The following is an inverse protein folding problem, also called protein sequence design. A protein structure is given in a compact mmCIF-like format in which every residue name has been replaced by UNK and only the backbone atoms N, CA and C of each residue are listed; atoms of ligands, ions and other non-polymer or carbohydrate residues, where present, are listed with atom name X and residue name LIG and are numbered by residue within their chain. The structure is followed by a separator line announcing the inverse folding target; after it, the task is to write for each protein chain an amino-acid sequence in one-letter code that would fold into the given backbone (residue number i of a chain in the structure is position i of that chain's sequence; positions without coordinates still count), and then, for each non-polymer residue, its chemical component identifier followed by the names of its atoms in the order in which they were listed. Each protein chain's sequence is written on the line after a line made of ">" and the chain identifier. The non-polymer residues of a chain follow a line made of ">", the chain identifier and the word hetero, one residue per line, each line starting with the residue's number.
data_IF_078851683860
#
_entry.id   IF_078851683860
#
_cell.length_a   1.000
_cell.length_b   1.000
_cell.length_c   1.000
_cell.angle_alpha   90.00
_cell.angle_beta   90.00
_cell.angle_gamma   90.00
#
_symmetry.space_group_name_H-M   'P 1'
#
loop_
_entity.id
_entity.type
_entity.pdbx_description
1 polymer ?
#
# COMPACT_ATOMS: atom_id res chain seq x y z
N UNK A 1 104.65 79.54 -18.29
CA UNK A 1 105.13 79.38 -19.65
C UNK A 1 104.61 78.58 -20.53
N UNK A 2 103.75 78.03 -21.37
CA UNK A 2 103.74 76.94 -22.22
C UNK A 2 102.67 76.96 -23.32
N UNK A 3 102.77 77.17 -24.78
CA UNK A 3 102.25 77.87 -25.44
C UNK A 3 101.19 77.20 -26.26
N UNK A 4 100.12 78.10 -27.21
CA UNK A 4 99.11 77.73 -27.56
C UNK A 4 99.54 76.36 -28.72
N UNK A 5 98.62 75.62 -28.44
CA UNK A 5 98.30 75.26 -30.03
C UNK A 5 96.52 75.39 -30.35
N UNK A 6 96.66 77.00 -31.04
CA UNK A 6 96.15 76.96 -32.19
C UNK A 6 95.92 76.40 -33.22
N UNK A 7 95.63 75.54 -33.78
CA UNK A 7 95.75 74.81 -35.04
C UNK A 7 94.87 76.21 -35.88
N UNK A 8 94.99 77.34 -36.46
CA UNK A 8 94.63 78.03 -37.77
C UNK A 8 94.63 77.55 -38.98
N UNK A 9 94.43 77.18 -39.77
CA UNK A 9 94.81 76.62 -41.03
C UNK A 9 94.94 77.91 -41.88
N UNK A 10 96.38 78.36 -42.17
CA UNK A 10 96.07 79.45 -42.80
C UNK A 10 95.25 79.04 -44.34
N UNK A 11 94.33 80.58 -44.77
CA UNK A 11 94.16 80.58 -46.22
C UNK A 11 93.09 79.96 -46.96
N UNK A 12 91.90 80.18 -46.52
CA UNK A 12 90.71 80.03 -47.41
C UNK A 12 89.43 80.62 -46.45
N UNK A 13 88.70 81.52 -47.76
CA UNK A 13 87.72 82.46 -46.73
C UNK A 13 86.57 81.47 -46.86
N UNK A 14 85.94 80.77 -45.77
CA UNK A 14 85.18 80.16 -45.68
C UNK A 14 84.96 78.89 -45.02
N UNK A 15 85.91 78.78 -43.39
CA UNK A 15 86.47 78.29 -42.56
C UNK A 15 85.44 77.58 -41.30
N UNK A 16 85.16 76.34 -41.14
CA UNK A 16 84.59 76.09 -39.87
C UNK A 16 85.68 76.04 -38.67
N UNK A 17 85.40 77.41 -37.68
CA UNK A 17 86.02 76.95 -36.31
C UNK A 17 85.18 76.43 -35.18
N UNK A 18 86.24 75.45 -34.87
CA UNK A 18 86.06 74.47 -33.96
C UNK A 18 86.15 74.48 -32.46
N UNK A 19 85.45 75.00 -31.86
CA UNK A 19 85.76 75.17 -30.32
C UNK A 19 85.49 73.91 -29.14
N UNK A 20 86.46 73.62 -28.07
CA UNK A 20 86.41 72.18 -27.65
C UNK A 20 86.31 73.59 -26.17
N UNK A 21 85.43 73.21 -25.37
CA UNK A 21 85.80 73.75 -23.76
C UNK A 21 85.95 72.70 -22.98
N UNK A 22 87.20 72.45 -21.85
CA UNK A 22 87.79 71.98 -21.64
C UNK A 22 86.80 71.72 -20.12
N UNK A 23 85.59 72.03 -19.71
CA UNK A 23 85.04 71.76 -18.54
C UNK A 23 84.08 70.91 -18.29
N UNK A 24 83.75 70.08 -19.54
CA UNK A 24 82.47 69.31 -19.60
C UNK A 24 80.94 70.18 -20.40
N UNK A 25 81.29 71.69 -20.34
CA UNK A 25 80.15 72.66 -21.09
C UNK A 25 80.24 72.61 -22.66
N UNK A 26 80.04 71.41 -22.94
CA UNK A 26 79.14 72.14 -24.73
C UNK A 26 80.47 71.75 -25.73
N UNK A 27 79.84 71.64 -26.89
CA UNK A 27 80.43 71.74 -27.44
C UNK A 27 80.06 73.10 -28.55
N UNK A 28 81.03 73.94 -29.18
CA UNK A 28 80.62 75.09 -29.89
C UNK A 28 81.26 74.77 -31.21
N UNK A 29 80.13 74.69 -32.22
CA UNK A 29 80.63 74.57 -33.70
C UNK A 29 80.22 76.52 -34.29
N UNK A 30 81.19 76.51 -34.66
CA UNK A 30 80.96 77.89 -35.55
C UNK A 30 81.21 77.56 -36.91
N UNK A 31 80.24 78.02 -37.80
CA UNK A 31 80.42 78.61 -38.89
C UNK A 31 80.54 79.52 -39.62
N UNK A 32 80.95 80.28 -40.73
CA UNK A 32 81.24 81.11 -41.05
C UNK A 32 81.21 80.98 -42.62
N UNK A 33 79.79 80.75 -43.34
CA UNK A 33 80.10 80.76 -44.58
C UNK A 33 81.17 81.55 -45.75
N UNK A 34 81.90 80.83 -46.29
CA UNK A 34 82.76 81.83 -47.47
C UNK A 34 81.85 83.04 -48.17
N UNK A 35 82.73 84.14 -48.19
CA UNK A 35 81.65 85.08 -48.75
C UNK A 35 81.52 84.76 -50.50
N UNK A 36 79.78 85.08 -50.61
CA UNK A 36 79.61 84.68 -51.92
C UNK A 36 80.25 85.56 -52.92
N UNK A 37 80.84 85.04 -53.53
CA UNK A 37 81.66 84.85 -54.73
C UNK A 37 80.88 84.57 -56.23
N UNK A 38 79.83 84.81 -56.26
CA UNK A 38 78.58 84.57 -57.41
C UNK A 38 78.40 86.18 -58.12
N UNK A 39 78.43 86.01 -58.79
CA UNK A 39 77.71 87.48 -59.77
C UNK A 39 76.26 86.61 -60.55
N UNK A 40 75.08 87.37 -59.24
CA UNK A 40 74.21 87.65 -60.02
C UNK A 40 73.18 88.10 -58.93
N UNK A 41 72.42 89.19 -59.04
CA UNK A 41 71.65 89.43 -58.35
C UNK A 41 71.92 90.81 -56.95
N UNK A 42 72.51 91.83 -57.37
CA UNK A 42 71.92 92.92 -56.68
C UNK A 42 70.97 93.40 -55.48
N UNK A 43 71.17 92.62 -54.91
CA UNK A 43 69.97 93.30 -53.21
C UNK A 43 70.99 94.91 -52.98
N UNK A 44 71.04 95.90 -53.28
CA UNK A 44 71.01 97.32 -52.93
C UNK A 44 70.95 97.27 -51.52
N UNK A 45 72.41 96.90 -50.68
CA UNK A 45 72.66 97.48 -49.24
C UNK A 45 73.94 98.07 -49.32
N UNK A 46 74.47 99.29 -49.47
CA UNK A 46 75.20 99.83 -49.65
C UNK A 46 76.06 100.68 -48.68
N UNK A 47 74.81 100.89 -47.37
CA UNK A 47 75.22 101.84 -46.39
C UNK A 47 75.00 100.84 -45.11
N UNK A 48 75.97 99.66 -44.89
CA UNK A 48 75.92 98.94 -43.98
C UNK A 48 77.25 98.57 -43.70
N UNK A 49 78.32 98.88 -42.33
CA UNK A 49 79.77 98.51 -42.28
C UNK A 49 79.83 97.73 -42.04
N UNK A 50 80.99 96.65 -42.96
CA UNK A 50 81.42 95.50 -43.13
C UNK A 50 81.59 94.62 -41.57
N UNK A 51 81.37 95.30 -40.90
CA UNK A 51 81.56 94.70 -39.19
C UNK A 51 80.00 94.40 -39.16
N UNK A 52 78.73 94.76 -39.45
CA UNK A 52 77.52 94.21 -39.12
C UNK A 52 77.21 93.42 -40.32
N UNK A 53 77.95 92.75 -41.45
CA UNK A 53 77.22 92.32 -42.62
C UNK A 53 78.05 90.85 -42.09
N UNK A 54 78.92 90.62 -41.48
CA UNK A 54 79.44 89.72 -40.81
C UNK A 54 78.77 88.95 -39.39
N UNK A 55 78.27 89.57 -38.77
CA UNK A 55 77.76 89.65 -37.95
C UNK A 55 75.90 88.42 -38.30
N UNK A 56 75.69 89.06 -39.03
CA UNK A 56 74.46 88.14 -39.24
C UNK A 56 74.40 86.94 -39.92
N UNK A 57 75.62 86.80 -40.31
CA UNK A 57 75.67 85.30 -40.91
C UNK A 57 76.65 84.33 -40.18
N UNK A 58 76.60 84.30 -38.89
CA UNK A 58 77.10 83.30 -37.60
C UNK A 58 76.41 82.58 -37.52
N UNK A 59 76.43 81.21 -37.74
CA UNK A 59 75.64 80.55 -37.14
C UNK A 59 76.33 79.31 -35.94
N UNK A 60 76.20 79.85 -34.78
CA UNK A 60 76.59 78.76 -33.12
C UNK A 60 75.71 78.19 -33.32
N UNK A 61 75.90 76.37 -33.06
CA UNK A 61 75.42 76.04 -32.55
C UNK A 61 76.02 75.42 -31.41
N UNK A 62 75.46 75.53 -30.07
CA UNK A 62 76.20 74.91 -28.53
C UNK A 62 75.58 73.57 -28.41
N UNK A 63 76.07 72.18 -28.55
CA UNK A 63 75.68 70.86 -28.19
C UNK A 63 75.57 70.91 -26.72
N UNK A 64 74.94 70.73 -25.55
CA UNK A 64 74.89 70.79 -24.68
C UNK A 64 74.77 69.21 -23.83
N UNK A 65 75.26 69.17 -22.59
CA UNK A 65 75.23 67.87 -21.81
C UNK A 65 74.68 66.56 -22.59
N UNK A 66 73.75 66.77 -22.74
CA UNK A 66 72.50 65.66 -23.06
C UNK A 66 72.29 65.58 -24.97
N UNK A 67 73.26 66.18 -24.98
CA UNK A 67 73.14 65.92 -26.87
C UNK A 67 72.46 67.03 -27.66
N UNK A 68 71.77 67.80 -27.23
CA UNK A 68 70.85 68.52 -27.85
C UNK A 68 71.46 70.35 -28.24
N UNK A 69 71.22 70.34 -29.20
CA UNK A 69 71.58 71.54 -29.91
C UNK A 69 70.84 72.81 -29.46
N UNK A 70 72.17 73.73 -28.77
CA UNK A 70 71.09 75.29 -28.84
C UNK A 70 72.15 75.64 -30.43
N UNK A 71 70.96 76.54 -31.39
CA UNK A 71 71.29 77.42 -32.35
C UNK A 71 71.14 78.95 -32.44
N UNK A 72 72.34 79.36 -32.17
CA UNK A 72 72.39 81.01 -32.24
C UNK A 72 72.36 81.55 -34.16
N UNK A 73 71.26 82.07 -34.57
CA UNK A 73 71.61 82.96 -35.90
C UNK A 73 71.46 84.41 -36.03
N UNK A 74 72.81 84.75 -35.72
CA UNK A 74 73.12 86.19 -35.33
C UNK A 74 72.47 86.68 -34.04
N UNK A 75 72.54 88.09 -33.79
CA UNK A 75 72.47 88.19 -32.25
C UNK A 75 70.87 88.45 -31.57
N UNK A 76 69.91 88.28 -32.72
CA UNK A 76 68.65 88.36 -32.79
C UNK A 76 67.43 86.88 -32.37
N UNK A 77 68.36 85.84 -33.31
CA UNK A 77 67.50 84.66 -33.09
C UNK A 77 67.69 83.24 -32.65
N UNK A 78 67.51 82.80 -31.23
CA UNK A 78 67.88 82.13 -30.87
C UNK A 78 67.07 80.56 -30.76
N UNK A 79 67.61 79.99 -31.46
CA UNK A 79 66.80 78.44 -31.29
C UNK A 79 67.27 77.15 -30.44
N UNK A 80 66.36 77.23 -28.91
CA UNK A 80 66.66 76.40 -28.36
C UNK A 80 65.95 74.83 -28.23
N UNK A 81 66.77 73.91 -28.39
CA UNK A 81 66.02 72.57 -28.50
C UNK A 81 65.71 72.09 -27.31
N UNK A 82 66.61 72.43 -26.06
CA UNK A 82 66.60 71.76 -25.03
C UNK A 82 64.97 72.08 -23.88
N UNK A 83 64.75 72.96 -24.29
CA UNK A 83 62.97 73.41 -23.99
C UNK A 83 62.15 72.13 -24.51
N UNK A 84 62.24 71.91 -25.65
CA UNK A 84 61.40 70.64 -26.49
C UNK A 84 61.70 69.03 -26.09
N UNK A 85 63.68 69.34 -25.83
CA UNK A 85 64.14 67.77 -25.30
C UNK A 85 63.54 67.82 -23.80
N UNK A 86 63.28 68.53 -23.37
CA UNK A 86 62.34 68.74 -21.46
C UNK A 86 61.26 68.08 -21.80
N UNK A 87 60.33 68.89 -22.46
CA UNK A 87 59.28 68.90 -22.99
C UNK A 87 59.00 67.04 -23.33
N UNK A 88 59.60 66.60 -24.60
CA UNK A 88 59.06 65.35 -24.89
C UNK A 88 59.85 64.13 -23.28
N UNK A 89 61.10 64.70 -22.72
CA UNK A 89 61.31 63.87 -21.87
C UNK A 89 60.14 63.30 -20.88
N UNK A 90 59.61 64.45 -20.34
CA UNK A 90 57.99 64.78 -19.98
C UNK A 90 57.10 64.02 -20.41
N UNK A 91 56.67 64.16 -21.46
CA UNK A 91 55.71 63.41 -22.09
C UNK A 91 56.26 61.93 -22.38
N UNK A 92 57.01 61.72 -22.12
CA UNK A 92 57.65 59.97 -22.03
C UNK A 92 57.52 59.73 -20.62
N UNK A 93 57.75 60.06 -19.35
CA UNK A 93 57.52 60.14 -18.09
C UNK A 93 56.17 59.74 -17.85
N UNK A 94 55.41 61.05 -18.32
CA UNK A 94 53.57 60.84 -18.28
C UNK A 94 53.09 59.53 -19.01
N UNK A 95 53.33 59.52 -19.96
CA UNK A 95 53.25 57.78 -20.79
C UNK A 95 53.76 56.84 -20.50
N UNK A 96 55.22 56.97 -20.01
CA UNK A 96 55.41 55.41 -18.50
C UNK A 96 54.80 55.52 -17.60
N UNK A 97 54.12 56.22 -17.13
CA UNK A 97 53.32 56.15 -15.78
C UNK A 97 52.43 55.74 -16.14
N UNK A 98 51.60 56.24 -17.50
CA UNK A 98 50.00 55.45 -17.90
C UNK A 98 50.63 54.06 -18.15
N UNK A 99 51.11 53.49 -19.18
CA UNK A 99 51.47 52.39 -18.96
C UNK A 99 51.86 51.45 -18.12
N UNK A 100 52.79 51.62 -17.03
CA UNK A 100 52.39 50.90 -15.67
C UNK A 100 51.24 51.21 -14.91
N UNK A 101 50.59 52.33 -15.16
CA UNK A 101 49.04 52.33 -14.89
C UNK A 101 48.14 50.96 -15.24
N UNK A 102 48.33 50.98 -16.82
CA UNK A 102 47.26 50.52 -17.72
C UNK A 102 47.76 48.83 -17.28
N UNK A 103 48.99 48.84 -16.84
CA UNK A 103 49.51 47.23 -17.12
C UNK A 103 48.98 46.58 -15.31
N UNK A 104 48.93 47.82 -14.13
CA UNK A 104 48.10 47.07 -12.75
C UNK A 104 46.59 46.54 -12.81
N UNK A 105 45.92 47.68 -13.45
CA UNK A 105 44.77 47.42 -14.04
C UNK A 105 44.09 46.27 -14.73
N UNK A 106 45.17 45.63 -15.72
CA UNK A 106 45.11 44.87 -16.05
C UNK A 106 45.63 43.66 -15.40
N UNK A 107 46.29 43.54 -14.50
CA UNK A 107 46.81 42.52 -13.75
C UNK A 107 45.38 42.55 -12.66
N UNK A 108 44.69 43.37 -11.94
CA UNK A 108 43.85 43.30 -11.28
C UNK A 108 42.71 42.43 -12.19
N UNK A 109 42.10 43.17 -12.95
CA UNK A 109 40.99 42.67 -13.92
C UNK A 109 41.38 41.56 -14.09
N UNK A 110 42.48 40.73 -14.70
CA UNK A 110 43.11 39.17 -14.96
C UNK A 110 42.49 38.51 -13.90
N UNK A 111 42.84 39.33 -12.39
CA UNK A 111 43.18 38.08 -11.14
C UNK A 111 41.42 38.15 -10.69
N UNK A 112 40.56 39.11 -11.08
CA UNK A 112 39.34 39.02 -10.32
C UNK A 112 38.82 38.15 -11.80
N UNK A 113 38.47 38.17 -13.17
CA UNK A 113 38.18 37.13 -13.70
C UNK A 113 38.90 36.09 -13.44
N UNK A 114 40.03 35.65 -12.87
CA UNK A 114 40.36 33.99 -12.61
C UNK A 114 39.44 33.82 -11.30
N UNK A 115 39.25 34.75 -10.65
CA UNK A 115 38.49 34.27 -9.70
C UNK A 115 36.78 33.98 -9.69
N UNK A 116 36.36 35.10 -10.42
CA UNK A 116 34.91 34.47 -10.98
C UNK A 116 35.02 33.41 -11.80
N UNK A 117 35.42 33.00 -12.59
CA UNK A 117 35.79 31.92 -13.97
C UNK A 117 36.10 30.67 -12.46
N UNK A 118 36.60 30.53 -11.71
CA UNK A 118 36.82 29.84 -10.47
C UNK A 118 35.29 29.57 -9.67
N UNK A 119 34.74 30.31 -9.23
CA UNK A 119 33.21 30.86 -8.90
C UNK A 119 32.44 29.92 -9.41
N UNK A 120 32.44 30.36 -10.58
CA UNK A 120 31.64 29.75 -11.95
C UNK A 120 31.66 28.33 -12.23
N UNK A 121 33.06 28.19 -12.22
CA UNK A 121 33.10 26.67 -12.54
C UNK A 121 32.81 25.73 -11.39
N UNK A 122 32.95 25.87 -9.94
CA UNK A 122 32.61 25.82 -8.45
C UNK A 122 31.07 25.50 -8.38
N UNK A 123 30.38 26.76 -8.74
CA UNK A 123 28.85 26.46 -8.94
C UNK A 123 28.46 25.59 -10.15
N UNK A 124 28.74 25.63 -11.27
CA UNK A 124 28.20 24.77 -12.04
C UNK A 124 28.63 23.47 -11.79
N UNK A 125 30.06 22.93 -11.35
CA UNK A 125 29.94 21.66 -10.86
C UNK A 125 29.32 20.83 -10.09
N UNK A 126 28.76 22.01 -9.19
CA UNK A 126 27.79 22.19 -7.67
C UNK A 126 25.92 21.59 -8.35
N UNK A 127 25.57 22.73 -9.26
CA UNK A 127 24.43 22.46 -9.89
C UNK A 127 24.38 21.33 -10.63
N UNK A 128 25.83 20.42 -11.57
CA UNK A 128 25.97 19.02 -12.21
C UNK A 128 25.32 18.12 -11.43
N UNK A 129 26.40 18.07 -9.86
CA UNK A 129 25.77 17.03 -8.92
C UNK A 129 24.72 16.98 -8.41
N UNK A 130 23.82 18.44 -8.04
CA UNK A 130 22.48 18.50 -8.04
C UNK A 130 21.42 17.93 -8.89
N UNK A 131 21.47 18.13 -10.32
CA UNK A 131 20.78 17.53 -11.06
C UNK A 131 20.96 16.24 -11.26
N UNK A 132 22.23 15.22 -11.26
CA UNK A 132 22.65 14.08 -11.31
C UNK A 132 21.68 13.21 -10.28
N UNK A 133 22.04 13.62 -8.76
CA UNK A 133 21.13 13.23 -7.71
C UNK A 133 19.76 12.98 -8.10
N UNK A 134 18.92 14.40 -8.50
CA UNK A 134 17.90 14.76 -8.68
C UNK A 134 17.42 13.61 -9.45
N UNK A 135 18.11 13.43 -10.91
CA UNK A 135 17.58 12.46 -11.76
C UNK A 135 17.62 10.94 -11.21
N UNK A 136 19.00 10.82 -10.38
CA UNK A 136 18.47 9.57 -9.74
C UNK A 136 17.76 9.00 -9.00
N UNK A 137 17.13 10.33 -8.15
CA UNK A 137 16.69 9.90 -7.04
C UNK A 137 14.88 9.63 -7.60
N UNK A 138 14.95 10.64 -9.00
CA UNK A 138 13.49 10.74 -9.64
C UNK A 138 13.41 8.73 -10.18
N UNK A 139 14.30 8.41 -11.32
CA UNK A 139 14.46 7.48 -11.58
C UNK A 139 14.14 5.82 -10.61
N UNK A 140 14.73 6.19 -9.59
CA UNK A 140 14.61 4.90 -8.55
C UNK A 140 13.20 5.44 -7.72
N UNK A 141 12.15 6.49 -7.85
CA UNK A 141 10.60 6.72 -7.41
C UNK A 141 9.96 6.30 -8.25
N UNK A 142 10.17 6.57 -9.51
CA UNK A 142 9.71 6.15 -11.24
C UNK A 142 9.72 4.26 -11.28
N UNK A 143 10.50 4.05 -10.64
CA UNK A 143 11.17 2.25 -10.73
C UNK A 143 10.36 1.90 -10.04
N UNK A 144 10.52 2.03 -8.22
CA UNK A 144 9.69 1.88 -7.61
C UNK A 144 7.70 1.76 -7.52
N UNK A 145 8.10 2.85 -8.22
CA UNK A 145 5.91 3.35 -8.24
C UNK A 145 5.68 2.08 -9.11
N UNK A 146 6.70 1.97 -10.05
CA UNK A 146 5.78 1.07 -11.74
C UNK A 146 6.26 -0.40 -10.71
N UNK A 147 7.20 -0.85 -9.97
CA UNK A 147 6.61 -1.73 -9.33
C UNK A 147 5.38 -2.14 -8.11
N UNK A 148 5.32 -1.18 -7.63
CA UNK A 148 4.00 -0.92 -6.93
C UNK A 148 2.56 -0.95 -7.63
N UNK A 149 2.46 -0.41 -8.51
CA UNK A 149 2.01 -0.36 -9.44
C UNK A 149 1.14 -1.30 -10.50
N UNK A 150 2.38 -2.56 -10.55
CA UNK A 150 2.20 -3.66 -11.16
C UNK A 150 1.60 -5.08 -9.97
N UNK A 151 2.34 -4.62 -9.11
CA UNK A 151 1.88 -5.39 -7.65
C UNK A 151 0.23 -5.22 -7.54
N UNK A 152 -0.13 -3.78 -7.31
CA UNK A 152 -1.77 -3.91 -6.87
C UNK A 152 -2.26 -4.19 -8.30
N UNK A 153 -1.68 -4.23 -9.41
CA UNK A 153 -2.72 -4.55 -10.37
C UNK A 153 -3.06 -5.72 -10.49
N UNK A 154 -2.09 -6.69 -10.42
CA UNK A 154 -1.93 -8.08 -10.17
C UNK A 154 -2.81 -8.81 -8.46
N UNK A 155 -2.74 -8.22 -7.89
CA UNK A 155 -4.12 -8.39 -6.70
C UNK A 155 -5.09 -8.03 -7.09
N UNK A 156 -5.46 -6.52 -7.73
CA UNK A 156 -6.56 -6.47 -7.62
C UNK A 156 -7.19 -7.48 -8.84
N UNK A 157 -6.57 -8.07 -10.05
CA UNK A 157 -6.80 -9.22 -10.87
C UNK A 157 -7.07 -10.68 -9.46
N UNK A 158 -6.47 -10.90 -8.72
CA UNK A 158 -6.31 -12.07 -8.16
C UNK A 158 -7.87 -12.17 -7.35
N UNK A 159 -7.93 -11.21 -6.75
CA UNK A 159 -9.46 -10.57 -5.81
C UNK A 159 -10.53 -10.62 -6.89
N UNK A 160 -10.20 -10.13 -8.20
CA UNK A 160 -11.47 -10.30 -8.93
C UNK A 160 -11.57 -11.58 -9.26
N UNK A 161 -11.02 -12.48 -9.45
CA UNK A 161 -11.04 -13.81 -9.43
C UNK A 161 -11.63 -14.55 -8.54
N UNK A 162 -11.33 -14.39 -7.11
CA UNK A 162 -11.81 -14.84 -5.79
C UNK A 162 -13.16 -14.39 -5.52
N UNK A 163 -13.44 -13.04 -6.44
CA UNK A 163 -14.64 -12.62 -5.89
C UNK A 163 -16.08 -13.41 -7.01
N UNK A 164 -15.25 -13.77 -8.40
CA UNK A 164 -16.34 -14.22 -9.00
C UNK A 164 -16.67 -15.73 -8.24
N UNK A 165 -15.58 -16.78 -8.07
CA UNK A 165 -15.24 -18.20 -7.31
C UNK A 165 -16.62 -17.50 -6.51
N UNK A 166 -16.37 -16.99 -5.46
CA UNK A 166 -16.98 -17.25 -4.46
C UNK A 166 -18.60 -16.29 -4.78
N UNK A 167 -19.15 -16.14 -6.05
CA UNK A 167 -20.16 -15.65 -6.47
C UNK A 167 -21.00 -17.04 -6.93
N UNK A 168 -19.78 -17.76 -7.88
CA UNK A 168 -20.83 -18.95 -8.70
C UNK A 168 -20.72 -20.24 -7.45
N UNK A 169 -20.19 -19.93 -5.48
CA UNK A 169 -20.18 -20.78 -4.88
C UNK A 169 -21.45 -20.23 -4.48
N UNK A 170 -21.70 -19.31 -3.75
CA UNK A 170 -22.86 -18.47 -3.33
C UNK A 170 -24.52 -19.26 -4.00
N UNK A 171 -24.10 -18.87 -5.34
CA UNK A 171 -25.08 -19.04 -6.31
C UNK A 171 -25.14 -20.57 -6.29
N UNK A 172 -24.49 -21.52 -6.32
CA UNK A 172 -24.48 -23.29 -6.14
C UNK A 172 -25.22 -23.43 -4.77
N UNK A 173 -24.96 -22.61 -3.71
CA UNK A 173 -25.35 -23.18 -2.49
C UNK A 173 -27.03 -22.63 -2.36
N UNK A 174 -27.27 -21.16 -3.16
CA UNK A 174 -28.86 -21.16 -3.28
C UNK A 174 -29.69 -22.20 -3.79
N UNK A 175 -28.82 -22.77 -5.13
CA UNK A 175 -29.95 -23.64 -5.75
C UNK A 175 -30.40 -24.81 -4.73
N UNK A 176 -28.74 -25.32 -4.22
CA UNK A 176 -29.31 -26.51 -2.95
C UNK A 176 -29.96 -26.07 -1.89
N UNK A 177 -30.39 -25.21 -1.46
CA UNK A 177 -30.79 -24.54 -0.31
C UNK A 177 -32.28 -25.03 -1.01
N UNK A 178 -32.65 -24.44 -2.45
CA UNK A 178 -34.13 -24.29 -2.79
C UNK A 178 -34.19 -25.90 -2.83
N UNK A 179 -33.72 -26.48 -3.62
CA UNK A 179 -34.06 -28.14 -3.94
C UNK A 179 -33.93 -28.43 -2.46
N UNK A 180 -33.27 -28.61 -1.59
CA UNK A 180 -33.68 -29.08 0.01
C UNK A 180 -34.76 -28.56 0.50
N UNK A 181 -35.19 -27.30 0.16
CA UNK A 181 -36.50 -26.76 0.43
C UNK A 181 -37.91 -27.39 -0.20
N UNK A 182 -37.42 -27.45 -1.33
CA UNK A 182 -39.14 -28.41 -2.11
C UNK A 182 -38.26 -29.52 -1.80
N UNK A 183 -37.82 -30.44 -1.42
CA UNK A 183 -37.46 -32.02 -0.87
C UNK A 183 -38.33 -31.70 0.58
N UNK A 184 -38.28 -31.04 1.95
CA UNK A 184 -38.76 -30.57 2.89
C UNK A 184 -40.23 -30.74 2.66
N UNK A 185 -40.87 -29.86 1.76
CA UNK A 185 -42.39 -29.47 1.70
C UNK A 185 -42.94 -30.80 0.88
N UNK A 186 -42.19 -31.56 -0.07
CA UNK A 186 -42.30 -32.70 -0.54
C UNK A 186 -42.65 -33.76 0.64
N UNK A 187 -42.09 -33.84 1.61
CA UNK A 187 -42.03 -34.77 2.97
C UNK A 187 -43.34 -34.53 3.32
N UNK A 188 -43.22 -33.08 3.62
CA UNK A 188 -44.42 -32.87 4.76
C UNK A 188 -45.88 -32.92 4.09
N UNK A 189 -45.64 -32.88 2.84
CA UNK A 189 -46.50 -33.22 2.33
C UNK A 189 -47.00 -34.92 1.75
N UNK A 190 -46.59 -35.63 2.10
CA UNK A 190 -46.74 -36.94 2.16
C UNK A 190 -46.81 -37.24 3.45
N UNK A 191 -46.12 -36.89 4.62
CA UNK A 191 -46.26 -37.06 5.84
C UNK A 191 -47.60 -36.70 6.70
N UNK A 192 -47.89 -35.56 6.12
CA UNK A 192 -49.28 -34.81 6.61
C UNK A 192 -50.91 -36.39 6.33
N UNK A 193 -50.98 -36.33 5.11
CA UNK A 193 -52.00 -37.42 5.33
C UNK A 193 -51.89 -38.56 5.96
N UNK A 194 -50.69 -39.35 6.03
CA UNK A 194 -50.06 -40.01 6.73
C UNK A 194 -50.84 -40.15 8.14
N UNK A 195 -50.32 -39.03 8.80
CA UNK A 195 -50.40 -38.66 10.38
C UNK A 195 -52.15 -38.54 10.31
N UNK A 196 -52.82 -37.96 9.53
CA UNK A 196 -54.41 -38.39 10.05
C UNK A 196 -54.90 -39.55 9.49
N UNK A 197 -54.13 -40.60 8.69
CA UNK A 197 -54.99 -41.84 8.44
C UNK A 197 -54.39 -42.89 9.70
N UNK A 198 -53.10 -42.36 10.36
CA UNK A 198 -52.77 -43.10 11.42
C UNK A 198 -53.93 -42.29 12.36
N UNK A 199 -53.95 -41.03 12.97
CA UNK A 199 -55.18 -40.77 13.88
C UNK A 199 -56.54 -41.35 13.60
N UNK A 200 -57.37 -41.51 12.40
CA UNK A 200 -58.32 -41.86 12.01
C UNK A 200 -58.25 -43.34 12.22
N UNK A 201 -57.53 -44.74 12.31
CA UNK A 201 -56.98 -45.40 12.63
C UNK A 201 -57.10 -45.79 14.31
N UNK A 202 -56.39 -45.27 14.97
CA UNK A 202 -56.09 -45.18 16.10
C UNK A 202 -57.58 -44.76 16.79
N UNK A 203 -58.17 -43.44 16.61
CA UNK A 203 -59.80 -43.72 17.10
C UNK A 203 -60.64 -45.05 16.56
N UNK A 204 -60.93 -45.57 15.32
CA UNK A 204 -61.67 -46.46 15.52
C UNK A 204 -61.02 -47.97 16.03
N UNK A 205 -59.78 -48.05 16.45
CA UNK A 205 -59.32 -49.07 17.18
C UNK A 205 -59.51 -48.82 18.64
N UNK A 206 -59.63 -47.56 18.73
CA UNK A 206 -60.25 -47.15 20.31
C UNK A 206 -61.43 -47.56 20.87
N UNK A 207 -62.02 -46.83 19.73
CA UNK A 207 -63.73 -47.43 20.19
C UNK A 207 -63.72 -49.13 19.95
N UNK A 208 -63.54 -49.15 18.96
CA UNK A 208 -63.25 -51.11 19.10
C UNK A 208 -63.51 -52.16 20.21
N UNK A 209 -62.03 -51.17 20.53
CA UNK A 209 -62.18 -51.91 22.12
C UNK A 209 -62.44 -51.71 23.70
N UNK A 210 -62.85 -50.09 23.43
CA UNK A 210 -64.06 -49.66 24.12
C UNK A 210 -65.63 -50.85 24.24
N UNK A 211 -65.52 -50.81 23.03
CA UNK A 211 -66.45 -52.19 22.66
C UNK A 211 -66.90 -53.45 23.29
N UNK A 212 -65.73 -53.88 23.13
CA UNK A 212 -64.69 -55.43 23.36
C UNK A 212 -64.62 -55.52 25.08
N UNK A 213 -64.40 -54.35 25.44
CA UNK A 213 -64.58 -54.57 27.49
C UNK A 213 -65.59 -54.07 27.46
N UNK A 214 -66.88 -53.71 26.76
CA UNK A 214 -68.15 -53.77 27.30
C UNK A 214 -68.76 -55.15 27.20
N UNK A 215 -68.30 -55.60 26.12
CA UNK A 215 -68.26 -57.33 25.43
C UNK A 215 -68.15 -58.11 26.86
N UNK A 216 -67.01 -58.22 27.08
CA UNK A 216 -66.42 -58.62 27.88
C UNK A 216 -67.14 -58.64 29.40
N UNK A 217 -67.47 -57.55 30.01
CA UNK A 217 -68.03 -57.34 31.28
C UNK A 217 -69.74 -57.35 30.97
N UNK A 218 -70.02 -57.71 30.20
CA UNK A 218 -71.78 -58.44 29.81
C UNK A 218 -71.60 -59.52 30.10
N UNK A 219 -70.49 -60.37 29.23
CA UNK A 219 -69.88 -61.49 29.64
C UNK A 219 -69.65 -62.62 30.72
N UNK A 220 -69.34 -61.76 31.65
CA UNK A 220 -68.62 -61.77 32.81
C UNK A 220 -69.89 -61.68 33.47
N UNK A 221 -70.42 -60.64 33.59
CA UNK A 221 -71.63 -60.82 34.55
C UNK A 221 -72.67 -61.35 34.46
N UNK A 222 -73.16 -62.58 32.92
CA UNK A 222 -73.52 -63.40 32.62
C UNK A 222 -73.24 -64.58 32.86
N UNK A 223 -72.01 -65.08 33.47
CA UNK A 223 -71.11 -66.15 32.95
C UNK A 223 -71.48 -66.46 35.17
N UNK A 224 -71.46 -64.99 35.62
CA UNK A 224 -71.75 -64.89 37.08
C UNK A 224 -72.70 -65.40 37.75
N UNK A 225 -73.91 -64.56 37.38
CA UNK A 225 -75.35 -65.03 36.96
C UNK A 225 -75.42 -66.70 37.19
N UNK A 226 -75.42 -67.05 35.93
CA UNK A 226 -75.22 -68.55 35.19
C UNK A 226 -74.72 -69.62 36.28
N UNK A 227 -73.98 -69.49 36.91
CA UNK A 227 -72.81 -69.79 37.89
C UNK A 227 -73.94 -69.60 39.23
N UNK A 228 -74.40 -68.37 39.85
CA UNK A 228 -75.52 -68.60 40.70
C UNK A 228 -76.56 -69.22 40.65
N UNK A 229 -77.29 -68.84 39.74
CA UNK A 229 -78.50 -69.93 38.75
C UNK A 229 -77.83 -71.76 39.23
N UNK A 230 -76.63 -72.09 38.91
CA UNK A 230 -76.27 -73.50 38.90
C UNK A 230 -76.10 -73.57 39.90
N UNK A 231 -75.35 -73.09 41.33
CA UNK A 231 -75.39 -73.61 42.68
C UNK A 231 -76.84 -73.54 43.32
N UNK A 232 -77.60 -72.34 42.83
CA UNK A 232 -79.50 -72.57 43.55
C UNK A 232 -79.89 -74.07 43.06
N UNK A 233 -79.48 -74.18 41.79
CA UNK A 233 -80.23 -75.42 41.23
C UNK A 233 -80.04 -76.53 41.99
N UNK A 234 -78.14 -76.96 42.14
CA UNK A 234 -77.77 -77.92 42.99
C UNK A 234 -78.22 -77.83 44.46
N UNK A 235 -78.43 -76.51 45.09
CA UNK A 235 -79.10 -77.16 46.58
C UNK A 235 -80.43 -77.84 46.06
N UNK A 236 -81.56 -77.19 45.22
CA UNK A 236 -82.99 -77.57 44.71
C UNK A 236 -82.85 -79.11 44.86
N UNK A 237 -82.19 -79.66 43.92
CA UNK A 237 -81.53 -81.02 43.59
C UNK A 237 -81.05 -81.82 44.61
N UNK A 238 -80.45 -81.49 45.47
CA UNK A 238 -79.67 -81.90 46.59
C UNK A 238 -80.87 -82.18 48.20
N UNK A 239 -81.71 -80.96 48.16
CA UNK A 239 -83.04 -80.99 48.87
C UNK A 239 -84.13 -82.06 48.51
N UNK A 240 -84.35 -81.92 46.89
CA UNK A 240 -85.07 -83.48 46.84
C UNK A 240 -84.96 -84.97 46.62
N UNK A 241 -83.51 -84.47 46.12
CA UNK A 241 -82.81 -86.26 46.95
C UNK A 241 -82.80 -86.32 48.40
N UNK A 242 -82.84 -85.77 49.33
CA UNK A 242 -82.70 -86.11 50.89
C UNK A 242 -83.62 -86.01 51.36
N UNK A 243 -85.16 -85.41 50.35
CA UNK A 243 -86.64 -85.63 51.42
C UNK A 243 -86.82 -86.94 50.24
N UNK A 244 -86.31 -87.59 48.70
CA UNK A 244 -87.23 -88.81 48.40
C UNK A 244 -86.68 -89.78 49.42
N UNK A 245 -85.08 -89.47 49.66
CA UNK A 245 -84.11 -90.99 50.61
C UNK A 245 -85.17 -91.06 51.94
N UNK A 246 -85.55 -89.72 52.29
CA UNK A 246 -86.22 -90.21 53.53
C UNK A 246 -87.82 -90.69 53.24
N UNK A 247 -88.26 -90.30 52.50
CA UNK A 247 -89.85 -90.90 51.77
C UNK A 247 -89.33 -92.88 51.77
N UNK A 248 -88.42 -92.93 50.59
CA UNK A 248 -88.04 -93.93 50.15
C UNK A 248 -88.00 -94.78 52.00
N UNK A 249 -87.10 -94.46 52.54
CA UNK A 249 -86.52 -94.77 54.15
C UNK A 249 -88.24 -95.11 55.12
N UNK A 250 -88.96 -94.18 54.92
CA UNK A 250 -90.30 -94.17 55.53
C UNK A 250 -91.04 -95.10 54.79
N UNK A 251 -90.90 -95.27 53.63
CA UNK A 251 -91.78 -96.58 52.83
C UNK A 251 -91.56 -97.73 53.32
N UNK A 252 -90.18 -97.85 53.53
CA UNK A 252 -89.34 -99.15 53.68
C UNK A 252 -90.13 -99.17 55.40
N UNK A 253 -89.91 -98.51 56.11
CA UNK A 253 -90.29 -98.82 57.65
C UNK A 253 -91.58 -99.25 57.63
N UNK A 254 -92.67 -98.72 56.97
CA UNK A 254 -94.08 -98.79 57.08
C UNK A 254 -94.36 -100.48 56.31
N UNK A 255 -93.32 -100.66 55.30
CA UNK A 255 -93.64 -101.91 54.35
C UNK A 255 -93.47 -103.28 55.34
N UNK A 256 -92.34 -103.01 56.37
CA UNK A 256 -91.86 -103.93 57.04
C UNK A 256 -92.82 -104.28 58.04
N UNK A 257 -93.37 -102.92 59.18
CA UNK A 257 -94.14 -103.42 59.80
C UNK A 257 -95.55 -103.94 59.29
N UNK A 258 -95.72 -103.42 58.03
CA UNK A 258 -96.95 -104.79 57.74
C UNK A 258 -96.48 -105.83 57.02
N UNK A 259 -95.04 -106.13 56.62
CA UNK A 259 -94.93 -107.55 56.69
C UNK A 259 -94.63 -108.01 58.04
N UNK A 260 -94.50 -107.42 59.41
CA UNK A 260 -94.47 -108.17 60.74
C UNK A 260 -95.99 -108.68 61.27
N UNK A 261 -96.73 -107.11 60.72
CA UNK A 261 -97.81 -107.50 61.29
C UNK A 261 -98.76 -108.98 60.79
N UNK A 262 -98.31 -108.99 59.13
CA UNK A 262 -99.12 -110.05 58.53
C UNK A 262 -98.75 -111.52 58.81
N UNK A 263 -97.04 -111.62 59.21
CA UNK A 263 -96.55 -112.82 60.04
C UNK A 263 -97.30 -112.90 61.13
N UNK A 264 -97.63 -111.95 62.00
CA UNK A 264 -98.04 -111.56 63.08
C UNK A 264 -99.45 -112.60 62.80
N UNK A 265 -100.16 -112.14 62.01
CA UNK A 265 -101.56 -112.27 61.54
C UNK A 265 -101.76 -113.61 60.98
N UNK A 266 -101.00 -114.07 60.38
CA UNK A 266 -100.58 -115.58 59.88
C UNK A 266 -100.32 -116.70 60.63
N UNK A 267 -99.71 -116.32 62.04
CA UNK A 267 -99.35 -117.15 63.01
C UNK A 267 -100.61 -117.13 64.05
N UNK A 268 -101.22 -116.06 64.25
CA UNK A 268 -102.93 -116.47 64.74
C UNK A 268 -103.86 -117.10 63.82
N UNK A 269 -103.48 -117.10 62.56
CA UNK A 269 -104.52 -117.58 61.50
C UNK A 269 -103.62 -119.19 61.68
N UNK A 270 -102.71 -119.85 61.67
CA UNK A 270 -102.35 -121.29 62.04
C UNK A 270 -102.91 -121.51 63.21
N UNK A 271 -102.89 -120.74 64.52
CA UNK A 271 -102.59 -121.18 65.74
C UNK A 271 -105.09 -121.44 65.53
N UNK A 272 -105.22 -120.57 65.25
CA UNK A 272 -107.06 -120.57 65.05
C UNK A 272 -107.13 -121.87 64.39
N UNK A 273 -106.45 -122.32 63.16
CA UNK A 273 -106.55 -123.53 62.30
C UNK A 273 -106.37 -124.40 63.18
N UNK A 274 -105.17 -124.80 63.83
CA UNK A 274 -104.55 -126.02 65.27
C UNK A 274 -105.54 -126.14 65.96
N UNK A 275 -106.46 -124.98 66.82
CA UNK A 275 -107.87 -124.91 67.38
C UNK A 275 -108.48 -125.61 66.66
N UNK A 276 -108.90 -125.44 65.46
CA UNK A 276 -110.27 -125.68 64.90
C UNK A 276 -110.24 -127.39 64.53
N UNK A 277 -108.84 -127.83 64.27
CA UNK A 277 -108.37 -129.03 64.15
C UNK A 277 -108.77 -129.78 65.26
N UNK A 278 -108.45 -129.07 66.86
CA UNK A 278 -109.09 -129.58 67.99
C UNK A 278 -110.59 -129.84 67.85
N UNK A 279 -111.08 -128.99 67.54
CA UNK A 279 -112.49 -129.69 68.05
C UNK A 279 -113.17 -129.65 67.20
N UNK A 280 -112.60 -130.61 66.18
CA UNK A 280 -113.07 -132.20 65.12
C UNK A 280 -114.51 -130.85 63.95
N UNK A 281 -114.32 -130.04 63.96
CA UNK A 281 -115.09 -129.34 62.21
C UNK A 281 -114.18 -129.43 61.43
N UNK A 282 -114.48 -129.78 60.14
CA UNK A 282 -114.11 -130.14 58.79
C UNK A 282 -113.73 -128.80 58.40
N UNK A 283 -112.56 -128.33 57.67
CA UNK A 283 -111.71 -128.00 56.96
C UNK A 283 -112.94 -127.01 55.41
N UNK A 284 -112.77 -125.41 56.47
CA UNK A 284 -113.28 -124.59 55.42
C UNK A 284 -111.90 -124.06 54.65
N UNK A 285 -112.07 -124.21 53.59
CA UNK A 285 -111.40 -123.48 51.98
C UNK A 285 -110.05 -123.13 52.12
N UNK A 286 -108.99 -123.32 51.60
CA UNK A 286 -108.06 -122.52 51.41
C UNK A 286 -108.15 -121.80 49.86
N UNK A 287 -107.85 -120.78 49.59
CA UNK A 287 -108.37 -119.69 48.72
C UNK A 287 -106.95 -119.70 47.83
#
# INVERSE_FOLDING_TARGET
>A
MSQQDQVTPPGRPGGLQYSFGTSGAGHSLTWCPPAFSGSQNQLNHADFPLEKRQRLNEVQVNVEAHGVARIRLGEDMTFDFTSRQREAKKKLSDVEAERDHLLRRLDETRKDHEKILSKVKSERDASVRGHREATTTYDRITSALRVEVNGLQQELKDTKKDLENAKQELENAEVELERSSNASFDLSNELSPLMRTIRYLRGGHKEQLNTLEKDLEDSEDNCQAASDSLKMRERELKACHDLNAQTIKGLRETNMKCISENVTLQTKVSRLQDALKKEGQPEVIEL
#
